data_IF_626899351142
#
_entry.id   IF_626899351142
#
_cell.length_a   1.000
_cell.length_b   1.000
_cell.length_c   1.000
_cell.angle_alpha   90.00
_cell.angle_beta   90.00
_cell.angle_gamma   90.00
#
_symmetry.space_group_name_H-M   'P 1'
#
loop_
_entity.id
_entity.type
_entity.pdbx_description
1 polymer ?
#
# COMPACT_ATOMS: atom_id res chain seq x y z
N UNK A 1 1.79 -5.40 11.73
CA UNK A 1 0.58 -5.27 10.51
C UNK A 1 0.22 -6.30 9.64
N UNK A 2 0.40 -7.06 9.51
CA UNK A 2 -0.07 -8.85 9.00
C UNK A 2 -1.30 -8.63 9.16
N UNK A 3 -1.84 -8.36 10.62
CA UNK A 3 -3.27 -8.18 10.07
C UNK A 3 -4.06 -7.91 9.61
N UNK A 4 -3.53 -6.18 9.23
CA UNK A 4 -4.74 -4.98 8.73
C UNK A 4 -4.38 -5.31 6.82
N UNK A 5 -3.35 -5.75 5.99
CA UNK A 5 -3.16 -6.56 4.97
C UNK A 5 -3.82 -7.89 4.95
N UNK A 6 -4.02 -8.60 5.83
CA UNK A 6 -4.65 -9.59 5.55
C UNK A 6 -5.84 -9.31 5.81
N UNK A 7 -6.71 -8.64 6.97
CA UNK A 7 -7.93 -8.22 6.78
C UNK A 7 -8.32 -7.49 5.60
N UNK A 8 -7.92 -6.61 4.95
CA UNK A 8 -8.26 -5.99 3.65
C UNK A 8 -8.13 -7.17 2.66
N UNK A 9 -7.51 -8.23 2.41
CA UNK A 9 -7.88 -9.32 1.65
C UNK A 9 -8.64 -10.17 2.03
N UNK A 10 -8.57 -10.57 3.17
CA UNK A 10 -9.87 -11.62 4.39
C UNK A 10 -11.41 -11.13 3.70
N UNK A 11 -11.60 -9.43 3.70
CA UNK A 11 -12.80 -8.84 3.84
C UNK A 11 -13.68 -9.27 2.36
N UNK A 12 -12.68 -9.07 0.98
CA UNK A 12 -12.90 -9.33 -0.72
C UNK A 12 -13.22 -10.97 -0.31
N UNK A 13 -11.88 -11.41 -0.08
CA UNK A 13 -11.74 -13.20 0.09
C UNK A 13 -13.04 -13.55 0.68
N UNK A 14 -13.45 -13.35 1.76
CA UNK A 14 -14.57 -13.85 2.36
C UNK A 14 -15.83 -13.92 1.84
N UNK A 15 -16.09 -12.25 1.52
CA UNK A 15 -17.41 -12.06 0.80
C UNK A 15 -17.20 -12.70 -0.65
N UNK A 16 -16.16 -13.45 -0.99
CA UNK A 16 -16.30 -14.17 -2.23
C UNK A 16 -16.37 -15.59 -2.37
N UNK A 17 -16.13 -15.81 -1.35
CA UNK A 17 -15.88 -17.61 -0.39
C UNK A 17 -14.80 -18.55 -0.78
N UNK A 18 -14.24 -17.42 -1.14
CA UNK A 18 -12.83 -17.88 -1.59
C UNK A 18 -11.60 -18.18 -0.64
N UNK A 19 -11.79 -17.93 0.10
CA UNK A 19 -10.56 -17.94 1.41
C UNK A 19 -9.55 -19.07 1.23
N UNK A 20 -10.18 -20.19 1.33
CA UNK A 20 -8.56 -20.81 1.40
C UNK A 20 -7.88 -21.35 -0.11
N UNK A 21 -8.76 -21.52 -1.34
CA UNK A 21 -7.84 -20.67 -2.65
C UNK A 21 -6.82 -19.63 -2.55
N UNK A 22 -7.44 -18.12 -1.86
CA UNK A 22 -5.75 -16.95 -2.37
C UNK A 22 -4.97 -17.87 -1.12
N UNK A 23 -5.50 -18.06 -0.10
CA UNK A 23 -4.48 -18.64 0.61
C UNK A 23 -3.47 -19.51 -0.27
N UNK A 24 -3.88 -20.48 -0.59
CA UNK A 24 -3.03 -21.50 -1.49
C UNK A 24 -2.16 -20.90 -2.45
N UNK A 25 -2.63 -20.22 -3.20
CA UNK A 25 -1.93 -18.93 -4.03
C UNK A 25 -0.92 -18.05 -3.42
N UNK A 26 -1.64 -18.09 -2.47
CA UNK A 26 -0.15 -16.93 -1.42
C UNK A 26 0.75 -17.72 -0.98
N UNK A 27 0.82 -18.32 -0.79
CA UNK A 27 1.75 -19.47 -0.08
C UNK A 27 2.86 -20.27 -1.54
N UNK A 28 1.99 -20.19 -2.74
CA UNK A 28 2.69 -20.90 -3.75
C UNK A 28 3.58 -19.77 -3.77
N UNK A 29 3.04 -18.58 -4.01
CA UNK A 29 3.74 -17.26 -4.24
C UNK A 29 5.15 -17.08 -3.43
N UNK A 30 4.62 -17.49 -2.43
CA UNK A 30 5.80 -17.62 -0.81
C UNK A 30 6.79 -18.16 -0.78
N UNK A 31 6.34 -18.88 -1.36
CA UNK A 31 7.20 -20.63 -1.94
C UNK A 31 8.42 -20.41 -3.36
N UNK A 32 7.78 -19.17 -4.40
CA UNK A 32 8.50 -18.65 -5.06
C UNK A 32 7.90 -19.53 -6.41
N UNK A 33 7.23 -20.58 -6.16
CA UNK A 33 6.45 -21.24 -7.47
C UNK A 33 5.67 -21.07 -8.22
N UNK A 34 5.33 -19.30 -7.77
CA UNK A 34 4.72 -18.53 -9.03
C UNK A 34 5.37 -17.02 -8.74
N UNK A 35 5.37 -16.35 -9.67
CA UNK A 35 5.66 -14.53 -9.31
C UNK A 35 4.70 -13.76 -8.56
N UNK A 36 4.72 -12.92 -8.73
CA UNK A 36 3.97 -11.84 -7.70
C UNK A 36 3.06 -11.59 -9.15
N UNK A 37 3.26 -11.74 -10.21
CA UNK A 37 1.93 -11.43 -11.12
C UNK A 37 1.30 -12.33 -11.19
N UNK A 38 1.82 -13.54 -11.55
CA UNK A 38 0.80 -14.44 -12.06
C UNK A 38 0.22 -14.74 -10.53
N UNK A 39 0.42 -14.95 -9.27
CA UNK A 39 -0.20 -14.77 -8.15
C UNK A 39 -1.40 -13.50 -8.24
N UNK A 40 -0.79 -12.68 -8.70
CA UNK A 40 -2.28 -11.10 -8.18
C UNK A 40 -3.33 -11.92 -9.30
N UNK A 41 -2.69 -12.33 -10.47
CA UNK A 41 -4.08 -12.57 -11.92
C UNK A 41 -4.70 -13.20 -11.22
N UNK A 42 -4.16 -15.18 -10.76
CA UNK A 42 -4.88 -15.79 -10.23
C UNK A 42 -5.93 -15.29 -8.98
N UNK A 43 -5.92 -14.55 -7.95
CA UNK A 43 -6.22 -13.79 -7.34
C UNK A 43 -7.87 -13.32 -8.02
N UNK A 44 -7.19 -12.47 -8.56
CA UNK A 44 -8.11 -11.71 -9.29
C UNK A 44 -9.18 -12.43 -10.23
N UNK A 45 -8.80 -13.60 -10.72
CA UNK A 45 -9.81 -14.68 -11.12
C UNK A 45 -10.83 -15.03 -10.16
N UNK A 46 -10.70 -15.11 -9.30
CA UNK A 46 -11.59 -15.65 -8.06
C UNK A 46 -12.63 -14.56 -7.81
N UNK A 47 -12.22 -13.69 -8.00
CA UNK A 47 -13.14 -12.63 -7.98
C UNK A 47 -14.15 -12.27 -8.53
N UNK A 48 -14.62 -12.91 -9.99
CA UNK A 48 -15.53 -12.93 -10.75
C UNK A 48 -16.84 -13.15 -10.57
N UNK A 49 -17.68 -12.55 -10.92
CA UNK A 49 -19.12 -11.99 -11.07
C UNK A 49 -19.52 -11.44 -9.43
N UNK A 50 -18.33 -11.42 -8.38
CA UNK A 50 -18.34 -10.27 -7.27
C UNK A 50 -18.82 -8.91 -7.45
N UNK A 51 -20.28 -8.12 -6.75
CA UNK A 51 -20.96 -7.52 -7.23
C UNK A 51 -19.86 -5.81 -6.51
N UNK A 52 -19.97 -5.01 -7.11
CA UNK A 52 -18.45 -3.97 -6.78
C UNK A 52 -19.23 -2.79 -5.74
N UNK A 53 -20.75 -3.64 -5.56
CA UNK A 53 -20.83 -2.65 -3.70
C UNK A 53 -20.22 -3.26 -2.89
N UNK A 54 -19.79 -4.98 -2.57
CA UNK A 54 -19.09 -4.97 -1.70
C UNK A 54 -17.88 -4.30 -1.62
N UNK A 55 -17.35 -3.70 -2.97
CA UNK A 55 -15.86 -2.97 -2.28
C UNK A 55 -15.84 -1.64 -2.08
N UNK A 56 -17.03 -1.01 -2.19
CA UNK A 56 -17.40 0.24 -1.52
C UNK A 56 -18.14 -0.07 0.35
N UNK A 57 -18.42 -1.51 0.52
CA UNK A 57 -18.69 -1.90 1.81
C UNK A 57 -17.53 -1.61 2.78
N UNK A 58 -16.00 -2.81 2.18
CA UNK A 58 -15.47 -2.79 2.61
C UNK A 58 -14.16 -1.51 2.70
N UNK A 59 -14.39 -0.63 1.45
CA UNK A 59 -13.65 0.88 1.79
C UNK A 59 -13.98 1.73 2.79
N UNK A 60 -15.71 1.72 3.09
CA UNK A 60 -16.61 2.01 4.17
C UNK A 60 -15.45 1.60 5.53
N UNK A 61 -15.11 -0.10 5.39
CA UNK A 61 -15.25 -0.57 7.28
C UNK A 61 -13.61 -0.78 6.94
N UNK A 62 -12.91 0.25 5.89
CA UNK A 62 -11.37 -0.32 6.23
C UNK A 62 -10.75 0.29 7.72
N UNK A 63 -9.73 -0.48 8.10
CA UNK A 63 -9.19 -0.17 9.57
C UNK A 63 -7.89 0.94 9.30
N UNK A 64 -7.76 1.71 9.86
CA UNK A 64 -6.75 2.34 9.37
C UNK A 64 -5.65 2.27 10.31
N UNK A 65 -4.71 1.84 9.91
CA UNK A 65 -3.38 2.04 10.59
C UNK A 65 -3.21 3.49 11.84
N UNK A 66 -2.58 2.82 13.03
CA UNK A 66 -2.51 4.31 14.00
C UNK A 66 -1.69 5.03 13.54
N UNK A 67 -1.68 6.11 13.72
CA UNK A 67 -1.04 7.51 13.67
C UNK A 67 -1.09 8.01 11.77
N UNK A 68 -2.11 7.28 11.19
CA UNK A 68 -2.19 8.26 9.79
C UNK A 68 -3.06 9.34 9.55
N UNK A 69 -3.54 9.51 11.13
CA UNK A 69 -4.34 10.84 10.89
C UNK A 69 -3.69 12.03 11.18
N UNK A 70 -2.70 11.65 12.17
CA UNK A 70 -1.61 12.93 12.54
C UNK A 70 -0.53 12.87 11.62
N UNK A 71 0.33 11.72 10.89
CA UNK A 71 0.79 11.57 10.23
C UNK A 71 0.33 12.26 8.73
N UNK A 72 -1.26 12.23 8.07
CA UNK A 72 -1.36 12.84 7.11
C UNK A 72 -1.52 14.05 7.37
N UNK A 73 -2.19 14.58 8.16
CA UNK A 73 -2.60 16.02 8.94
C UNK A 73 -1.17 16.79 8.30
N UNK A 74 -0.16 16.23 9.38
CA UNK A 74 1.06 16.99 9.44
C UNK A 74 1.86 17.32 7.86
N UNK A 75 1.84 16.48 7.55
CA UNK A 75 3.03 16.30 5.89
C UNK A 75 1.87 16.85 5.53
N UNK A 76 0.78 17.47 4.90
CA UNK A 76 0.18 18.30 4.29
C UNK A 76 0.27 19.68 4.56
N UNK A 77 0.29 20.13 5.84
CA UNK A 77 0.91 21.17 6.51
C UNK A 77 1.99 21.78 6.38
N UNK A 78 2.91 20.93 6.31
CA UNK A 78 4.63 21.37 5.54
C UNK A 78 4.48 21.13 4.84
N UNK A 79 3.68 20.61 3.37
CA UNK A 79 3.63 20.66 2.08
C UNK A 79 4.43 19.38 1.65
N UNK A 80 4.48 17.81 2.04
CA UNK A 80 4.37 17.34 1.88
C UNK A 80 3.79 16.88 0.50
N UNK A 81 4.38 16.02 -0.88
CA UNK A 81 3.56 15.48 -1.51
C UNK A 81 3.60 13.95 -1.30
N UNK A 82 2.18 13.03 -1.21
CA UNK A 82 2.01 12.05 -0.42
C UNK A 82 1.42 10.70 -1.70
N UNK A 83 2.07 9.95 -1.66
CA UNK A 83 1.59 8.75 -2.59
C UNK A 83 1.44 7.50 -1.75
N UNK A 84 0.22 7.10 -2.73
CA UNK A 84 0.05 5.26 -2.35
C UNK A 84 0.60 4.40 -3.58
N UNK A 85 1.55 3.84 -3.68
CA UNK A 85 2.04 2.97 -4.45
C UNK A 85 1.69 1.05 -3.93
N UNK A 86 0.67 0.55 -4.29
CA UNK A 86 -0.10 -0.57 -4.09
C UNK A 86 -0.31 -1.87 -5.00
N UNK A 87 0.35 -2.99 -4.25
CA UNK A 87 -0.07 -4.02 -5.32
C UNK A 87 -1.53 -4.62 -4.33
N UNK A 88 -2.22 -3.59 -4.21
CA UNK A 88 -3.87 -4.29 -4.21
C UNK A 88 -4.73 -3.00 -5.01
N UNK A 89 -5.78 -2.44 -5.16
CA UNK A 89 -6.56 -2.32 -5.94
C UNK A 89 -6.91 -0.74 -5.99
N UNK A 90 -7.01 -0.19 -6.82
CA UNK A 90 -7.10 1.33 -7.15
C UNK A 90 -8.61 1.86 -6.29
N UNK A 91 -9.65 0.78 -6.29
CA UNK A 91 -10.29 1.02 -5.33
C UNK A 91 -10.47 2.03 -3.98
N UNK A 92 -9.66 1.47 -3.24
CA UNK A 92 -8.94 1.58 -1.94
C UNK A 92 -8.22 2.74 -1.97
N UNK A 93 -6.86 2.55 -2.88
CA UNK A 93 -6.51 3.81 -2.92
C UNK A 93 -7.00 5.04 -3.02
N UNK A 94 -8.02 4.97 -3.94
CA UNK A 94 -8.94 5.98 -4.28
C UNK A 94 -9.87 6.30 -3.20
N UNK A 95 -10.50 5.68 -2.41
CA UNK A 95 -11.35 5.81 -1.37
C UNK A 95 -10.41 6.82 -0.16
N UNK A 96 -8.89 6.35 0.06
CA UNK A 96 -7.86 6.65 1.12
C UNK A 96 -7.40 8.14 0.54
N UNK A 97 -7.53 8.35 -1.13
CA UNK A 97 -7.17 9.36 -1.63
C UNK A 97 -7.93 10.54 -0.94
N UNK A 98 -9.40 10.51 -1.18
CA UNK A 98 -10.33 11.43 -0.95
C UNK A 98 -10.06 11.39 0.35
N UNK A 99 -10.10 10.51 1.58
CA UNK A 99 -10.03 10.72 2.69
C UNK A 99 -9.05 11.77 3.34
N UNK A 100 -7.82 11.38 2.89
CA UNK A 100 -6.82 12.40 3.26
C UNK A 100 -5.75 12.93 2.17
N UNK A 101 -6.92 13.35 1.54
CA UNK A 101 -5.75 14.45 0.37
C UNK A 101 -4.49 13.85 -0.36
N UNK A 102 -4.62 12.50 -0.53
CA UNK A 102 -3.47 12.12 -1.15
C UNK A 102 -3.35 12.73 -2.53
N UNK A 103 -2.16 12.65 -2.90
CA UNK A 103 -1.88 13.74 -4.09
C UNK A 103 -1.60 12.41 -5.40
N UNK A 104 -1.32 11.26 -5.09
CA UNK A 104 -1.01 10.31 -6.36
C UNK A 104 -1.24 8.67 -5.52
N UNK A 105 -2.29 8.09 -6.56
CA UNK A 105 -2.09 6.43 -6.29
C UNK A 105 -1.89 5.87 -7.56
N UNK A 106 -1.27 4.98 -7.65
CA UNK A 106 -1.05 3.98 -8.71
C UNK A 106 -1.10 2.48 -7.76
N UNK A 107 -2.40 2.28 -8.05
CA UNK A 107 -2.66 0.19 -7.72
C UNK A 107 -3.12 -0.13 -9.04
N UNK A 108 -3.45 -1.25 -8.43
CA UNK A 108 -3.90 -2.47 -9.95
C UNK A 108 -5.59 -2.07 -10.12
N UNK A 109 -6.14 -2.09 -10.96
CA UNK A 109 -7.49 -1.68 -11.86
C UNK A 109 -7.91 -3.13 -11.76
N UNK A 110 -9.21 -3.29 -11.13
CA UNK A 110 -9.94 -4.38 -11.54
C UNK A 110 -10.77 -4.14 -12.58
N UNK A 111 -10.90 -4.72 -13.73
CA UNK A 111 -12.19 -4.56 -14.42
C UNK A 111 -13.62 -5.21 -13.99
N UNK A 112 -14.20 -3.77 -14.30
CA UNK A 112 -15.58 -3.85 -13.81
C UNK A 112 -16.87 -4.16 -15.32
N UNK A 113 -17.63 -4.89 -15.19
CA UNK A 113 -18.93 -5.07 -16.27
C UNK A 113 -20.36 -5.33 -15.70
N UNK A 114 -21.18 -4.51 -16.08
CA UNK A 114 -22.56 -4.15 -15.63
C UNK A 114 -22.50 -4.36 -14.10
N UNK A 115 -21.39 -3.89 -13.25
CA UNK A 115 -21.58 -3.80 -11.74
C UNK A 115 -21.05 -4.82 -11.59
N UNK A 116 -20.22 -5.80 -11.71
CA UNK A 116 -19.66 -7.20 -11.51
C UNK A 116 -18.29 -7.08 -11.76
N UNK A 117 -17.36 -7.78 -11.29
CA UNK A 117 -15.78 -7.74 -11.36
C UNK A 117 -15.96 -9.10 -12.21
N UNK A 118 -15.18 -9.07 -13.51
CA UNK A 118 -14.64 -10.16 -14.66
C UNK A 118 -13.86 -10.90 -13.84
N UNK A 119 -12.97 -10.44 -13.17
CA UNK A 119 -11.76 -11.19 -12.79
C UNK A 119 -10.85 -11.25 -13.31
N UNK A 120 -10.59 -10.04 -14.39
CA UNK A 120 -9.73 -9.30 -14.72
C UNK A 120 -9.10 -8.08 -13.99
N UNK A 121 -7.68 -7.82 -14.57
CA UNK A 121 -7.81 -5.94 -14.08
C UNK A 121 -7.14 -4.97 -15.76
N UNK A 122 -7.14 -4.07 -15.61
CA UNK A 122 -6.56 -3.14 -16.72
C UNK A 122 -4.87 -2.81 -16.48
N UNK A 123 -4.78 -2.86 -17.56
CA UNK A 123 -3.12 -1.72 -17.09
C UNK A 123 -2.37 -2.55 -16.72
N UNK A 124 -1.13 -2.53 -16.16
CA UNK A 124 0.50 -3.19 -15.93
C UNK A 124 -0.31 -3.33 -14.42
N UNK A 125 0.36 -4.50 -13.87
CA UNK A 125 0.39 -4.85 -12.56
C UNK A 125 1.91 -3.79 -11.57
N UNK A 126 1.25 -3.21 -10.66
CA UNK A 126 2.24 -2.68 -9.70
C UNK A 126 2.64 -3.71 -8.62
N UNK A 127 3.44 -4.33 -9.34
CA UNK A 127 4.87 -5.03 -8.27
C UNK A 127 6.03 -3.90 -7.93
N UNK A 128 7.06 -4.78 -7.08
CA UNK A 128 8.04 -4.37 -6.87
C UNK A 128 9.12 -3.16 -7.56
N UNK A 129 9.05 -3.88 -8.27
CA UNK A 129 9.49 -2.72 -9.63
C UNK A 129 9.35 -1.66 -9.87
N UNK A 130 7.96 -1.98 -10.45
CA UNK A 130 6.59 -1.01 -11.18
C UNK A 130 6.58 -0.02 -9.48
N UNK A 131 6.75 -0.11 -8.28
CA UNK A 131 6.82 0.87 -7.15
C UNK A 131 7.77 1.79 -7.49
N UNK A 132 9.47 0.80 -7.55
CA UNK A 132 10.33 2.40 -7.69
C UNK A 132 10.59 2.80 -8.91
N UNK A 133 9.99 2.49 -10.02
CA UNK A 133 9.64 3.12 -11.15
C UNK A 133 8.65 4.33 -11.38
N UNK A 134 7.97 3.77 -10.39
CA UNK A 134 6.73 5.27 -9.89
C UNK A 134 6.90 6.20 -9.27
N UNK A 135 8.09 5.69 -7.76
CA UNK A 135 8.63 6.72 -7.73
C UNK A 135 9.55 7.52 -7.39
N UNK A 136 10.26 7.02 -8.72
CA UNK A 136 10.97 7.47 -9.76
C UNK A 136 9.94 8.97 -10.52
N UNK A 137 9.26 8.39 -11.23
CA UNK A 137 8.50 9.43 -12.14
C UNK A 137 7.45 10.38 -11.01
N UNK A 138 7.09 10.20 -10.09
CA UNK A 138 6.62 11.38 -9.05
C UNK A 138 7.93 12.03 -8.18
N UNK A 139 9.14 11.82 -8.39
CA UNK A 139 10.02 12.38 -7.59
C UNK A 139 10.08 13.15 -8.94
N UNK A 140 10.69 13.15 -10.42
CA UNK A 140 10.66 14.09 -11.50
C UNK A 140 9.54 14.81 -11.82
N UNK A 141 8.42 14.71 -11.97
CA UNK A 141 6.84 15.46 -12.29
C UNK A 141 7.16 16.49 -10.81
N UNK A 142 7.60 16.08 -9.43
CA UNK A 142 7.24 17.05 -8.57
C UNK A 142 8.81 17.58 -8.59
N UNK A 143 9.90 17.62 -9.21
CA UNK A 143 11.12 18.39 -9.39
C UNK A 143 11.99 18.43 -8.34
N UNK A 144 11.74 16.98 -7.27
CA UNK A 144 12.81 16.49 -6.25
C UNK A 144 13.28 15.50 -6.91
N UNK A 145 14.47 15.86 -5.81
CA UNK A 145 15.56 14.76 -6.26
C UNK A 145 15.16 13.38 -5.20
N UNK A 146 15.66 12.19 -5.83
CA UNK A 146 15.06 10.94 -5.21
C UNK A 146 15.41 10.73 -3.59
N UNK A 147 16.28 11.63 -3.48
CA UNK A 147 17.39 11.59 -1.84
C UNK A 147 16.44 12.17 -1.10
N UNK A 148 15.30 12.96 -1.60
CA UNK A 148 14.30 13.68 -0.73
C UNK A 148 13.00 13.14 -0.24
N UNK A 149 13.27 11.71 -1.05
CA UNK A 149 11.97 10.98 -1.02
C UNK A 149 12.17 10.11 0.33
N UNK A 150 10.71 9.96 0.72
CA UNK A 150 10.58 8.87 2.00
C UNK A 150 9.84 7.60 1.49
N UNK A 151 10.17 6.42 1.48
CA UNK A 151 9.35 5.36 1.24
C UNK A 151 9.50 4.26 2.34
N UNK A 152 7.90 3.97 2.29
CA UNK A 152 7.50 3.33 3.72
C UNK A 152 6.52 1.95 2.96
N UNK A 153 6.81 0.98 3.74
CA UNK A 153 6.45 -0.44 3.43
C UNK A 153 6.92 -1.84 4.42
N UNK A 154 5.64 -2.46 4.10
CA UNK A 154 6.08 -3.75 5.15
C UNK A 154 6.46 -5.09 4.52
N UNK A 155 6.15 -4.91 2.99
CA UNK A 155 6.73 -6.55 2.55
C UNK A 155 7.94 -6.34 1.24
N UNK A 156 8.38 -7.66 0.81
CA UNK A 156 9.44 -7.65 -0.40
C UNK A 156 8.98 -7.40 -1.31
N UNK A 157 8.24 -7.03 -1.67
CA UNK A 157 7.75 -5.83 -2.85
C UNK A 157 7.86 -4.60 -2.48
N UNK A 158 7.89 -4.11 -1.25
CA UNK A 158 8.18 -2.82 -1.21
C UNK A 158 9.74 -2.45 -0.95
N UNK A 159 10.76 -3.36 -1.31
CA UNK A 159 12.36 -3.16 -1.20
C UNK A 159 13.03 -2.91 -2.21
N UNK A 160 12.35 -2.73 -3.47
CA UNK A 160 13.07 -2.04 -4.91
C UNK A 160 12.56 -0.77 -4.22
N UNK A 161 11.79 -0.37 -4.11
CA UNK A 161 11.41 1.18 -3.66
C UNK A 161 12.11 1.95 -2.40
N UNK A 162 12.10 0.93 -1.07
CA UNK A 162 12.75 1.54 -0.22
C UNK A 162 14.13 1.91 -0.48
N UNK A 163 14.62 0.71 -1.49
CA UNK A 163 16.38 0.96 -1.14
C UNK A 163 16.82 1.82 -2.08
N UNK A 164 15.86 1.98 -3.18
CA UNK A 164 15.97 4.13 -4.22
C UNK A 164 15.73 5.34 -3.20
N UNK A 165 14.84 5.26 -2.37
CA UNK A 165 14.64 6.41 -1.53
C UNK A 165 15.66 7.03 -0.52
N UNK A 166 15.76 8.08 -0.41
CA UNK A 166 16.74 8.85 0.67
C UNK A 166 16.33 8.64 1.95
N UNK A 167 15.21 8.31 2.45
CA UNK A 167 14.32 7.51 3.66
C UNK A 167 13.74 6.31 3.50
N UNK A 168 14.28 5.03 3.16
CA UNK A 168 13.21 3.91 3.32
C UNK A 168 13.63 3.48 4.50
N UNK A 169 11.54 3.15 4.97
CA UNK A 169 11.49 2.68 6.46
C UNK A 169 10.80 1.61 6.10
N UNK A 170 11.23 0.11 7.01
CA UNK A 170 10.37 -0.79 7.01
C UNK A 170 9.29 -0.70 8.00
N UNK A 171 8.07 -0.10 7.91
CA UNK A 171 7.07 -0.21 9.03
C UNK A 171 6.12 -1.33 9.13
N UNK A 172 6.54 -2.06 10.42
CA UNK A 172 6.04 -3.62 11.11
C UNK A 172 6.38 -4.52 10.02
N UNK A 173 6.98 -4.50 9.38
CA UNK A 173 8.03 -5.64 8.51
C UNK A 173 8.39 -6.66 8.81
N UNK A 174 8.23 -7.73 7.97
CA UNK A 174 8.88 -8.66 8.36
C UNK A 174 10.44 -9.04 8.17
N UNK A 175 11.04 -10.03 9.61
CA UNK A 175 12.28 -10.08 9.50
C UNK A 175 13.05 -10.05 8.81
N UNK A 176 13.00 -10.21 7.23
CA UNK A 176 13.85 -9.90 6.44
C UNK A 176 13.69 -8.79 5.61
N UNK A 177 12.72 -8.09 5.81
CA UNK A 177 12.56 -6.60 5.15
C UNK A 177 13.32 -5.73 6.03
N UNK A 178 12.71 -5.82 6.79
CA UNK A 178 14.29 -4.79 8.44
C UNK A 178 15.30 -4.82 8.33
N UNK A 179 15.70 -6.37 8.11
CA UNK A 179 16.78 -6.55 7.70
C UNK A 179 17.70 -5.68 6.60
N UNK A 180 16.73 -5.68 5.74
CA UNK A 180 17.47 -4.88 3.94
C UNK A 180 17.34 -3.46 4.08
N UNK A 181 16.00 -2.96 4.74
CA UNK A 181 15.89 -1.81 5.27
C UNK A 181 16.88 -1.12 6.43
N UNK A 182 17.30 0.29 5.86
CA UNK A 182 17.74 0.92 6.66
C UNK A 182 17.27 1.49 7.96
N UNK A 183 16.10 1.49 7.85
CA UNK A 183 15.31 1.60 9.43
C UNK A 183 14.34 1.31 9.40
N UNK A 184 13.83 0.72 10.50
CA UNK A 184 12.42 0.32 10.75
C UNK A 184 11.62 1.04 12.13
N UNK A 185 10.19 0.82 11.63
CA UNK A 185 9.55 0.70 13.45
C UNK A 185 8.73 -0.24 13.33
N UNK A 186 8.56 -0.68 14.36
CA UNK A 186 8.35 -1.84 14.68
C UNK A 186 6.74 -1.96 16.10
N UNK A 187 6.67 -0.69 16.39
CA UNK A 187 6.24 -0.61 18.27
C UNK A 187 5.20 1.13 18.36
N UNK A 188 5.51 1.59 17.42
CA UNK A 188 4.72 2.71 16.97
C UNK A 188 3.78 2.84 15.84
N UNK A 189 2.73 4.18 15.76
CA UNK A 189 2.04 4.48 14.96
C UNK A 189 3.16 4.52 13.54
N UNK A 190 2.31 4.68 12.84
CA UNK A 190 2.94 5.24 11.34
C UNK A 190 3.05 6.80 11.39
N UNK A 191 2.61 7.73 12.21
CA UNK A 191 3.11 9.05 13.01
C UNK A 191 4.46 9.14 13.06
N UNK A 192 5.60 7.85 13.67
CA UNK A 192 6.35 7.49 14.26
C UNK A 192 7.21 7.82 12.79
N UNK A 193 6.91 7.65 11.35
CA UNK A 193 8.09 8.46 10.53
C UNK A 193 8.05 9.96 10.59
N UNK A 194 6.96 10.72 11.48
CA UNK A 194 7.28 12.10 11.83
C UNK A 194 8.70 12.13 12.19
N UNK A 195 9.09 11.57 13.29
CA UNK A 195 10.77 11.53 13.93
C UNK A 195 12.07 11.48 13.18
N UNK A 196 11.71 10.88 12.11
CA UNK A 196 12.71 10.15 11.01
C UNK A 196 13.14 11.34 10.74
N UNK A 197 11.83 12.15 10.07
CA UNK A 197 12.21 13.58 9.39
C UNK A 197 12.33 14.70 10.39
N UNK A 198 12.72 14.17 11.66
CA UNK A 198 13.34 15.27 12.67
C UNK A 198 12.32 16.41 13.84
N UNK A 199 11.03 16.13 13.24
CA UNK A 199 10.33 16.62 14.34
C UNK A 199 10.14 16.23 15.42
N UNK A 200 9.65 16.74 16.58
CA UNK A 200 9.87 16.77 18.03
C UNK A 200 8.44 16.98 18.36
N UNK A 201 8.31 15.87 19.86
CA UNK A 201 6.77 16.46 20.17
C UNK A 201 6.32 17.61 20.65
N UNK A 202 7.51 18.50 21.00
CA UNK A 202 7.02 20.09 20.89
C UNK A 202 6.62 20.38 19.69
N UNK A 203 6.90 20.49 18.54
CA UNK A 203 6.75 20.77 17.49
C UNK A 203 5.56 20.14 16.95
N UNK A 204 5.10 19.28 17.18
CA UNK A 204 4.58 18.11 16.91
C UNK A 204 2.59 18.49 17.47
N UNK A 205 2.95 19.09 18.65
CA UNK A 205 1.82 19.68 19.85
C UNK A 205 1.30 21.46 19.80
N UNK A 206 2.23 21.50 19.62
CA UNK A 206 1.79 23.23 18.62
C UNK A 206 1.43 23.32 17.83
N UNK A 207 1.50 21.94 16.81
CA UNK A 207 0.84 22.35 15.17
C UNK A 207 -0.67 21.46 15.53
N UNK A 208 -1.43 21.01 16.97
CA UNK A 208 -2.75 20.68 17.13
C UNK A 208 -3.72 21.76 17.18
#
# INVERSE_FOLDING_TARGET
HEPYRRQRQMCIRDSAGVGDQVKAITEAAMRGEIDFCESFRQRCALLKGLDVSVMQEIAENLPITEGVDRLMRILKKVGFKIAILSGGFTYFGNFLKQKYNIDYVYANELEIENGKLTGNHVGDIVDGKRKAELLRLIAQVENVDIRQTVAVGDGANDLPMISIAGLGIAFHAKPKVKATAKQSISTIGLDGILYFLGYKDSYLDEQM
#
